data_IF_043979472622
#
_entry.id   IF_043979472622
#
_cell.length_a   1.000
_cell.length_b   1.000
_cell.length_c   1.000
_cell.angle_alpha   90.00
_cell.angle_beta   90.00
_cell.angle_gamma   90.00
#
_symmetry.space_group_name_H-M   'P 1'
#
loop_
_entity.id
_entity.type
_entity.pdbx_description
1 polymer ?
#
# COMPACT_ATOMS: atom_id res chain seq x y z
N UNK A 1 35.07 11.63 -25.65
CA UNK A 1 33.91 11.63 -24.39
C UNK A 1 33.21 10.64 -24.75
N UNK A 2 33.77 9.28 -24.45
CA UNK A 2 32.91 7.69 -24.82
C UNK A 2 31.49 7.64 -24.72
N UNK A 3 31.46 6.70 -26.29
CA UNK A 3 30.09 6.70 -26.18
C UNK A 3 29.32 5.10 -25.39
N UNK A 4 30.09 5.48 -24.35
CA UNK A 4 30.06 4.06 -23.21
C UNK A 4 28.80 4.11 -22.48
N UNK A 5 28.38 5.44 -21.94
CA UNK A 5 27.06 5.71 -21.31
C UNK A 5 25.78 5.76 -21.73
N UNK A 6 25.59 5.09 -23.07
CA UNK A 6 24.30 4.98 -23.04
C UNK A 6 23.49 3.18 -23.25
N UNK A 7 24.42 2.89 -22.45
CA UNK A 7 23.34 1.43 -21.96
C UNK A 7 23.09 1.48 -20.84
N UNK A 8 21.74 1.09 -20.87
CA UNK A 8 21.07 0.74 -19.00
C UNK A 8 19.23 2.00 -19.08
N UNK A 9 18.39 1.50 -19.46
CA UNK A 9 17.04 2.46 -19.08
C UNK A 9 16.45 2.97 -20.29
N UNK A 10 15.95 2.17 -21.25
CA UNK A 10 15.16 3.11 -22.14
C UNK A 10 13.54 2.54 -21.58
N UNK A 11 13.42 2.91 -20.43
CA UNK A 11 12.23 2.31 -19.94
C UNK A 11 10.87 2.72 -19.92
N UNK A 12 10.27 1.36 -20.84
CA UNK A 12 8.33 1.68 -21.15
C UNK A 12 7.57 1.24 -19.86
N UNK A 13 6.92 2.29 -19.71
CA UNK A 13 5.50 2.50 -18.74
C UNK A 13 5.45 2.01 -17.03
N UNK A 14 5.21 2.66 -16.27
CA UNK A 14 4.94 1.93 -15.17
C UNK A 14 3.71 2.59 -15.44
N UNK A 15 2.95 1.68 -14.66
CA UNK A 15 1.43 1.86 -14.09
C UNK A 15 1.59 2.15 -12.52
N UNK A 16 0.78 3.06 -12.26
CA UNK A 16 1.20 3.70 -11.02
C UNK A 16 -0.28 3.39 -10.24
N UNK A 17 -0.09 2.21 -8.96
CA UNK A 17 -1.16 2.26 -8.38
C UNK A 17 -1.07 2.69 -6.60
N UNK A 18 -1.10 4.17 -6.51
CA UNK A 18 -0.98 4.67 -5.09
C UNK A 18 -1.49 4.64 -3.80
N UNK A 19 -2.90 4.25 -4.30
CA UNK A 19 -3.91 3.67 -3.52
C UNK A 19 -4.88 2.69 -4.41
N UNK A 20 -4.18 2.32 -5.09
CA UNK A 20 -5.15 1.42 -6.44
C UNK A 20 -5.45 0.20 -5.20
N UNK A 21 -5.37 -0.44 -4.48
CA UNK A 21 -6.15 -1.58 -4.12
C UNK A 21 -6.74 -2.76 -5.01
N UNK A 22 -6.74 -3.97 -4.67
CA UNK A 22 -7.43 -4.98 -5.69
C UNK A 22 -8.53 -4.58 -5.98
N UNK A 23 -8.95 -4.71 -7.47
CA UNK A 23 -10.28 -4.62 -8.24
C UNK A 23 -10.67 -3.06 -8.29
N UNK A 24 -9.57 -2.17 -8.61
CA UNK A 24 -9.56 -0.70 -8.90
C UNK A 24 -9.11 -0.36 -10.56
N UNK A 25 -9.30 -1.38 -11.34
CA UNK A 25 -9.26 -1.25 -12.39
C UNK A 25 -7.78 -1.32 -12.90
N UNK A 26 -6.59 -2.18 -12.20
CA UNK A 26 -5.69 -2.58 -12.46
C UNK A 26 -5.05 -3.04 -13.33
N UNK A 27 -5.71 -4.30 -13.18
CA UNK A 27 -5.70 -5.74 -13.71
C UNK A 27 -5.91 -5.11 -15.44
N UNK A 28 -7.39 -4.32 -15.54
CA UNK A 28 -8.15 -4.19 -16.77
C UNK A 28 -7.01 -2.81 -17.49
N UNK A 29 -5.83 -1.89 -16.65
CA UNK A 29 -5.25 -0.63 -17.21
C UNK A 29 -3.79 -2.10 -17.74
N UNK A 30 -3.49 -3.05 -17.02
CA UNK A 30 -2.30 -3.62 -17.79
C UNK A 30 -2.77 -4.76 -18.82
N UNK A 31 -3.71 -5.19 -18.94
CA UNK A 31 -3.90 -5.75 -20.07
C UNK A 31 -3.83 -5.02 -21.08
N UNK A 32 -4.80 -3.74 -21.19
CA UNK A 32 -4.81 -2.62 -22.43
C UNK A 32 -3.60 -2.24 -22.46
N UNK A 33 -2.96 -1.95 -21.49
CA UNK A 33 -1.27 -1.57 -22.02
C UNK A 33 -0.42 -2.57 -22.56
N UNK A 34 -0.66 -3.83 -22.11
CA UNK A 34 -0.08 -4.44 -23.05
C UNK A 34 -0.09 -4.98 -24.06
N UNK A 35 -1.38 -5.09 -24.08
CA UNK A 35 -2.39 -5.08 -25.49
C UNK A 35 -1.67 -4.10 -26.41
N UNK A 36 -1.62 -2.71 -25.79
CA UNK A 36 -2.13 -1.72 -26.84
C UNK A 36 -0.12 -1.96 -27.29
N UNK A 37 0.80 -1.98 -26.47
CA UNK A 37 2.34 -2.24 -26.61
C UNK A 37 2.77 -3.32 -27.38
N UNK A 38 2.34 -4.39 -27.46
CA UNK A 38 2.50 -5.73 -27.87
C UNK A 38 1.92 -6.07 -29.33
N UNK A 39 0.75 -5.01 -29.79
CA UNK A 39 -0.02 -5.32 -30.95
C UNK A 39 0.42 -5.83 -32.03
N UNK A 40 1.87 -5.33 -32.24
CA UNK A 40 2.44 -5.75 -33.48
C UNK A 40 2.89 -7.37 -33.32
N UNK A 41 3.16 -7.29 -32.58
CA UNK A 41 3.83 -8.48 -32.06
C UNK A 41 2.64 -10.23 -32.00
N UNK A 42 1.52 -9.59 -31.85
CA UNK A 42 0.54 -10.44 -32.09
C UNK A 42 -0.47 -9.62 -33.10
N UNK A 43 -0.64 -10.01 -34.17
CA UNK A 43 -1.38 -9.61 -34.95
C UNK A 43 -3.07 -9.79 -35.59
N UNK A 44 -2.97 -11.94 -34.35
CA UNK A 44 -4.34 -12.11 -34.27
C UNK A 44 -4.90 -12.19 -32.84
N UNK A 45 -5.76 -12.01 -32.92
CA UNK A 45 -6.28 -11.95 -31.51
C UNK A 45 -7.15 -12.93 -31.33
N UNK A 46 -7.00 -13.94 -31.88
CA UNK A 46 -7.03 -15.40 -31.28
C UNK A 46 -6.07 -16.18 -30.71
N UNK A 47 -5.10 -15.80 -30.52
CA UNK A 47 -3.90 -16.21 -29.94
C UNK A 47 -3.00 -15.24 -29.39
N UNK A 48 -3.87 -14.60 -28.86
CA UNK A 48 -3.33 -13.14 -27.47
C UNK A 48 -2.44 -13.88 -26.46
N UNK A 49 -1.60 -13.23 -26.46
CA UNK A 49 -1.50 -13.81 -25.20
C UNK A 49 -1.86 -13.59 -23.14
N UNK A 50 -2.67 -12.37 -23.45
CA UNK A 50 -3.71 -12.47 -22.24
C UNK A 50 -4.73 -13.46 -22.55
N UNK A 51 -5.09 -14.17 -23.70
CA UNK A 51 -5.79 -15.43 -23.49
C UNK A 51 -5.25 -16.32 -22.83
N UNK A 52 -3.84 -16.71 -22.11
CA UNK A 52 -3.48 -17.56 -21.40
C UNK A 52 -2.74 -17.18 -20.32
N UNK A 53 -2.46 -15.66 -20.48
CA UNK A 53 -1.84 -15.22 -18.84
C UNK A 53 -2.13 -14.25 -18.41
N UNK A 54 -2.02 -14.04 -17.07
CA UNK A 54 -3.11 -13.03 -16.16
C UNK A 54 -2.31 -12.17 -16.44
N UNK A 55 -2.96 -10.63 -16.48
CA UNK A 55 -2.27 -9.33 -16.67
C UNK A 55 -1.20 -9.30 -15.80
N UNK A 56 -1.17 -9.64 -14.47
CA UNK A 56 -0.28 -9.49 -13.37
C UNK A 56 1.05 -10.30 -13.28
N UNK A 57 0.67 -11.67 -14.98
CA UNK A 57 2.18 -11.83 -14.84
C UNK A 57 3.01 -11.35 -16.00
N UNK A 58 2.39 -10.61 -16.98
CA UNK A 58 2.44 -9.71 -18.40
C UNK A 58 3.36 -8.29 -17.79
N UNK A 59 2.83 -7.87 -16.98
CA UNK A 59 3.12 -6.70 -16.06
C UNK A 59 2.80 -6.75 -14.49
N UNK A 60 4.73 -7.39 -14.34
CA UNK A 60 4.55 -7.38 -12.74
C UNK A 60 4.29 -6.08 -12.08
N UNK A 61 4.40 -6.10 -10.63
CA UNK A 61 4.71 -5.28 -9.86
C UNK A 61 6.26 -4.84 -9.68
N UNK A 62 6.65 -3.95 -10.20
CA UNK A 62 8.28 -3.40 -10.01
C UNK A 62 9.05 -3.94 -8.35
N UNK A 63 8.38 -3.33 -7.47
CA UNK A 63 8.38 -4.16 -6.05
C UNK A 63 8.73 -5.62 -5.45
N UNK A 64 7.98 -6.52 -6.10
CA UNK A 64 7.57 -7.58 -6.12
C UNK A 64 9.20 -7.89 -7.32
N UNK A 65 9.45 -7.68 -7.89
CA UNK A 65 10.39 -8.54 -8.88
C UNK A 65 11.76 -8.23 -8.25
N UNK A 66 11.71 -6.95 -7.89
CA UNK A 66 13.20 -6.60 -6.48
C UNK A 66 13.03 -7.49 -5.06
N UNK A 67 12.03 -7.36 -4.75
CA UNK A 67 12.15 -7.69 -3.33
C UNK A 67 11.30 -9.09 -3.09
N UNK A 68 10.79 -9.61 -3.99
CA UNK A 68 11.32 -11.70 -3.96
C UNK A 68 12.37 -12.09 -3.74
N UNK A 69 13.12 -12.06 -2.58
CA UNK A 69 14.23 -12.70 -1.85
C UNK A 69 13.88 -13.89 -1.58
N UNK A 70 12.65 -14.92 -1.88
CA UNK A 70 12.50 -16.26 -1.80
C UNK A 70 13.59 -16.95 -3.04
N UNK A 71 14.32 -16.40 -3.79
CA UNK A 71 15.60 -17.46 -4.25
C UNK A 71 17.06 -16.35 -4.47
N UNK A 72 17.07 -15.78 -3.65
CA UNK A 72 18.26 -15.11 -3.86
C UNK A 72 18.70 -14.31 -5.32
N UNK A 73 18.43 -14.15 -6.14
CA UNK A 73 18.03 -13.64 -7.37
C UNK A 73 17.26 -12.66 -7.74
N UNK A 74 18.22 -11.64 -7.23
CA UNK A 74 17.75 -9.99 -8.07
C UNK A 74 17.54 -10.39 -9.49
N UNK A 75 16.05 -10.41 -10.01
CA UNK A 75 15.96 -10.75 -11.30
C UNK A 75 16.98 -9.80 -12.33
N UNK A 76 17.71 -10.10 -13.26
CA UNK A 76 18.05 -9.29 -13.96
C UNK A 76 17.23 -8.99 -14.71
N UNK A 77 17.07 -7.56 -14.85
CA UNK A 77 16.10 -7.17 -15.48
C UNK A 77 16.02 -7.12 -17.25
N UNK A 78 17.27 -7.78 -17.91
CA UNK A 78 17.95 -8.21 -19.07
C UNK A 78 17.07 -9.69 -19.36
N UNK A 79 16.61 -10.41 -18.65
CA UNK A 79 15.99 -11.57 -18.82
C UNK A 79 14.58 -11.08 -19.40
N UNK A 80 14.07 -9.83 -19.13
CA UNK A 80 12.21 -9.47 -19.28
C UNK A 80 12.64 -8.81 -20.86
N UNK A 81 11.90 -9.24 -21.74
CA UNK A 81 11.52 -9.39 -23.22
C UNK A 81 11.25 -7.62 -23.30
N UNK A 82 12.04 -6.90 -24.55
CA UNK A 82 11.40 -5.80 -24.96
C UNK A 82 10.27 -5.49 -25.59
N UNK A 83 9.24 -4.79 -25.60
CA UNK A 83 8.58 -3.43 -24.30
C UNK A 83 8.88 -4.06 -23.33
N UNK A 84 9.35 -3.91 -22.19
CA UNK A 84 8.96 -4.27 -20.87
C UNK A 84 7.92 -3.05 -20.22
N UNK A 85 7.10 -3.69 -19.43
CA UNK A 85 5.71 -3.07 -18.70
C UNK A 85 5.99 -3.39 -17.59
N UNK A 86 5.48 -2.11 -16.49
CA UNK A 86 6.14 -2.75 -14.78
C UNK A 86 4.80 -1.68 -14.28
N UNK A 87 3.94 -2.30 -12.95
CA UNK A 87 3.13 -1.79 -12.14
C UNK A 87 3.93 -1.19 -10.82
N UNK A 88 4.00 -0.40 -10.33
CA UNK A 88 4.23 0.27 -8.65
C UNK A 88 3.12 1.09 -7.78
N UNK A 89 3.42 0.48 -6.97
CA UNK A 89 2.75 0.86 -5.60
C UNK A 89 3.02 2.43 -4.89
N UNK A 90 4.70 2.54 -5.35
CA UNK A 90 5.12 3.80 -5.23
C UNK A 90 5.19 5.33 -5.64
N UNK A 91 4.45 5.93 -4.65
CA UNK A 91 4.29 7.42 -4.75
C UNK A 91 5.41 8.14 -5.82
N UNK A 92 5.04 8.13 -6.77
CA UNK A 92 5.57 9.59 -8.53
C UNK A 92 7.17 10.25 -7.64
N UNK A 93 6.61 10.68 -6.24
CA UNK A 93 7.12 11.45 -5.59
C UNK A 93 8.68 10.74 -4.74
N UNK A 94 7.92 9.76 -4.96
CA UNK A 94 9.27 8.84 -3.96
C UNK A 94 10.02 7.91 -4.82
N UNK A 95 9.56 7.85 -6.24
CA UNK A 95 10.24 7.27 -7.20
C UNK A 95 12.21 7.71 -7.51
N UNK A 96 12.76 6.85 -7.68
CA UNK A 96 14.11 6.62 -7.82
C UNK A 96 14.35 8.26 -9.17
N UNK A 97 15.43 9.51 -8.94
CA UNK A 97 15.73 10.05 -9.68
C UNK A 97 15.78 9.49 -11.55
N UNK A 98 16.62 8.00 -11.05
CA UNK A 98 16.34 8.09 -12.86
C UNK A 98 15.69 7.33 -13.39
N UNK A 99 14.32 7.19 -13.08
CA UNK A 99 13.23 6.64 -13.22
C UNK A 99 12.50 7.96 -13.23
N UNK A 100 12.86 9.12 -12.69
CA UNK A 100 11.92 10.55 -13.15
C UNK A 100 12.55 11.18 -14.16
N UNK A 101 13.76 11.14 -14.35
CA UNK A 101 14.68 11.39 -15.17
C UNK A 101 15.13 11.01 -17.03
N UNK A 102 14.43 9.66 -16.58
CA UNK A 102 14.45 8.81 -18.06
C UNK A 102 13.80 9.46 -18.85
N UNK A 103 13.51 8.94 -20.31
CA UNK A 103 12.54 8.47 -20.82
C UNK A 103 11.34 8.04 -20.75
N UNK A 104 11.14 7.18 -19.70
CA UNK A 104 10.18 6.70 -18.93
C UNK A 104 8.64 7.34 -19.49
N UNK A 105 7.54 6.98 -19.76
CA UNK A 105 6.40 7.22 -19.84
C UNK A 105 5.54 6.54 -18.62
N UNK A 106 5.07 7.12 -18.08
CA UNK A 106 3.81 6.53 -16.55
C UNK A 106 2.49 6.94 -17.06
N UNK A 107 1.53 6.31 -16.63
CA UNK A 107 0.75 6.11 -16.66
C UNK A 107 -0.10 5.69 -15.45
N UNK A 108 -0.83 6.57 -14.79
CA UNK A 108 -1.81 6.96 -13.44
C UNK A 108 -2.87 6.96 -13.91
N UNK A 109 -3.49 6.02 -13.01
CA UNK A 109 -4.89 5.36 -12.48
C UNK A 109 -5.37 5.95 -11.09
N UNK A 110 -6.87 6.66 -11.07
CA UNK A 110 -7.27 6.81 -9.28
C UNK A 110 -8.75 6.13 -10.00
N UNK A 111 -9.13 6.20 -9.07
CA UNK A 111 -10.76 5.57 -8.76
C UNK A 111 -11.18 6.78 -7.45
N UNK A 112 -12.74 6.73 -7.67
CA UNK A 112 -13.25 7.22 -6.49
C UNK A 112 -12.95 6.06 -5.00
N UNK A 113 -12.73 7.19 -3.89
CA UNK A 113 -12.33 6.60 -2.60
C UNK A 113 -13.60 5.52 -1.68
N UNK A 114 -14.96 5.31 -2.04
CA UNK A 114 -16.26 4.80 -1.73
C UNK A 114 -15.88 3.64 -2.44
N UNK A 115 -15.95 3.68 -3.75
CA UNK A 115 -15.41 2.75 -4.59
C UNK A 115 -14.62 1.95 -4.47
N UNK A 116 -13.42 2.44 -4.41
CA UNK A 116 -12.04 1.33 -4.12
C UNK A 116 -12.01 1.26 -2.77
N UNK A 117 -12.94 1.26 -1.89
CA UNK A 117 -13.14 1.01 -0.49
C UNK A 117 -14.44 -0.22 -0.50
N UNK A 118 -14.93 0.05 -1.22
CA UNK A 118 -16.15 -0.90 -1.38
C UNK A 118 -15.83 -2.36 -2.28
N UNK A 119 -15.09 -2.18 -3.33
CA UNK A 119 -14.32 -3.02 -4.21
C UNK A 119 -13.39 -3.88 -3.55
N UNK A 120 -12.56 -3.52 -2.34
CA UNK A 120 -11.72 -3.67 -1.59
C UNK A 120 -12.04 -4.91 -0.60
N UNK A 121 -13.47 -4.55 0.05
CA UNK A 121 -14.31 -5.00 0.67
C UNK A 121 -14.70 -6.17 0.43
N UNK A 122 -15.59 -6.61 -1.01
CA UNK A 122 -15.58 -7.61 -1.97
C UNK A 122 -14.58 -8.42 -2.11
N UNK A 123 -13.55 -7.71 -2.03
CA UNK A 123 -12.32 -8.65 -3.09
C UNK A 123 -11.62 -9.30 -1.45
N UNK A 124 -11.41 -8.54 -0.10
CA UNK A 124 -10.81 -9.29 1.22
C UNK A 124 -12.70 -10.33 1.06
N UNK A 125 -13.74 -10.29 1.08
CA UNK A 125 -14.40 -11.13 1.85
C UNK A 125 -14.53 -12.33 0.78
N UNK A 126 -13.91 -12.26 -0.36
CA UNK A 126 -14.11 -13.32 -1.09
C UNK A 126 -12.25 -14.60 -1.04
N UNK A 127 -11.63 -13.79 -0.47
CA UNK A 127 -10.38 -14.48 -0.06
C UNK A 127 -10.18 -14.97 1.00
N UNK A 128 -11.18 -14.30 2.32
CA UNK A 128 -11.23 -14.81 3.59
C UNK A 128 -12.11 -15.89 3.68
N UNK A 129 -11.28 -16.56 4.44
CA UNK A 129 -12.02 -17.61 5.49
C UNK A 129 -13.28 -17.16 5.96
N UNK A 130 -14.28 -18.30 5.54
CA UNK A 130 -15.78 -18.14 5.55
C UNK A 130 -15.74 -17.74 7.26
N UNK A 131 -15.21 -19.00 7.97
CA UNK A 131 -15.37 -18.74 9.34
C UNK A 131 -15.18 -17.57 10.21
N UNK A 132 -14.97 -16.90 9.75
CA UNK A 132 -14.81 -15.17 10.35
C UNK A 132 -16.00 -14.69 10.74
N UNK A 133 -16.97 -14.96 10.30
CA UNK A 133 -18.47 -14.55 10.64
C UNK A 133 -18.74 -14.64 12.08
N UNK A 134 -18.39 -14.59 12.98
CA UNK A 134 -18.69 -14.30 14.71
C UNK A 134 -19.24 -13.36 15.02
N UNK A 135 -20.76 -12.57 15.25
CA UNK A 135 -20.66 -11.40 15.54
C UNK A 135 -20.14 -10.81 16.60
N UNK A 136 -19.40 -11.70 17.75
CA UNK A 136 -19.15 -11.37 18.99
C UNK A 136 -17.40 -10.89 18.53
N UNK A 137 -16.88 -11.15 18.14
CA UNK A 137 -15.47 -11.32 17.49
C UNK A 137 -15.05 -10.14 17.18
N UNK A 138 -15.99 -9.36 16.79
CA UNK A 138 -15.52 -7.78 15.89
C UNK A 138 -15.85 -6.61 16.93
N UNK A 139 -15.12 -5.40 17.56
CA UNK A 139 -15.84 -4.87 18.61
C UNK A 139 -15.91 -3.45 17.21
N UNK A 140 -16.27 -2.74 16.56
CA UNK A 140 -16.16 -1.47 15.70
C UNK A 140 -15.63 -0.47 16.83
N UNK A 141 -14.65 0.31 16.79
CA UNK A 141 -14.02 1.93 16.94
C UNK A 141 -13.67 2.97 15.82
N UNK A 142 -14.14 4.00 15.82
CA UNK A 142 -13.63 4.91 15.27
C UNK A 142 -12.65 5.84 16.02
N UNK A 143 -11.09 6.46 15.11
CA UNK A 143 -10.62 6.75 15.74
C UNK A 143 -10.82 8.09 16.09
N UNK A 144 -11.46 8.81 15.79
CA UNK A 144 -12.38 10.13 16.56
C UNK A 144 -12.96 10.23 17.91
N UNK A 145 -13.76 8.62 17.79
CA UNK A 145 -14.04 8.65 18.97
C UNK A 145 -13.32 7.88 20.23
N UNK A 146 -12.44 6.54 19.57
CA UNK A 146 -11.38 6.44 20.85
C UNK A 146 -10.35 7.84 21.64
N UNK A 147 -10.14 8.84 20.38
CA UNK A 147 -9.68 10.16 21.00
C UNK A 147 -10.14 11.15 21.60
N UNK A 148 -10.94 11.00 21.52
CA UNK A 148 -12.30 11.93 22.44
C UNK A 148 -12.28 11.30 23.87
N UNK A 149 -12.69 10.30 24.05
CA UNK A 149 -12.66 9.81 25.30
C UNK A 149 -11.77 8.39 25.81
N UNK A 150 -10.48 8.71 25.20
CA UNK A 150 -9.30 7.61 25.84
C UNK A 150 -9.80 6.33 26.84
N UNK A 151 -10.10 6.76 28.34
CA UNK A 151 -10.13 6.18 28.96
C UNK A 151 -11.38 4.90 29.22
N UNK A 152 -12.39 5.87 28.89
CA UNK A 152 -13.82 4.65 28.53
C UNK A 152 -12.93 3.98 27.16
N UNK A 153 -12.68 4.40 26.22
CA UNK A 153 -12.41 3.32 24.99
C UNK A 153 -11.21 2.46 25.89
N UNK A 154 -10.80 2.62 26.73
CA UNK A 154 -9.18 1.78 27.01
C UNK A 154 -9.89 0.55 28.26
N UNK A 155 -11.20 0.81 28.70
CA UNK A 155 -11.71 -0.21 29.45
C UNK A 155 -12.81 -0.85 28.47
N UNK A 156 -14.00 -0.34 27.49
CA UNK A 156 -14.68 -0.70 26.37
C UNK A 156 -13.86 -1.98 25.85
N UNK A 157 -12.31 -1.43 25.45
CA UNK A 157 -11.45 -2.55 24.39
C UNK A 157 -11.16 -3.98 25.65
N UNK A 158 -10.75 -3.34 27.02
CA UNK A 158 -10.33 -4.70 27.91
C UNK A 158 -11.35 -5.20 28.06
N UNK A 159 -12.77 -5.41 28.25
CA UNK A 159 -14.10 -5.57 28.42
C UNK A 159 -14.17 -6.90 27.11
N UNK A 160 -13.90 -6.03 25.81
CA UNK A 160 -13.94 -6.70 25.01
C UNK A 160 -13.13 -8.03 24.64
N UNK A 161 -11.70 -7.55 25.49
CA UNK A 161 -10.56 -8.68 25.00
C UNK A 161 -10.91 -9.94 26.30
N UNK A 162 -12.04 -9.76 26.96
CA UNK A 162 -12.10 -10.36 28.51
C UNK A 162 -11.31 -10.52 29.64
N UNK A 163 -10.51 -8.78 29.14
CA UNK A 163 -9.55 -8.55 30.38
C UNK A 163 -9.69 -7.24 30.97
N UNK A 164 -11.12 -7.69 31.81
CA UNK A 164 -11.53 -6.13 32.17
C UNK A 164 -10.62 -5.44 33.31
N UNK A 165 -10.73 -4.46 33.51
CA UNK A 165 -10.17 -3.45 35.22
C UNK A 165 -10.36 -4.03 36.01
N UNK A 166 -10.03 -4.04 36.92
CA UNK A 166 -10.41 -4.66 38.23
C UNK A 166 -10.65 -3.08 38.93
N UNK A 167 -11.45 -2.79 40.09
CA UNK A 167 -11.78 -1.57 40.76
C UNK A 167 -10.54 -1.42 41.38
N UNK A 168 -9.42 -2.06 41.56
CA UNK A 168 -8.24 -1.96 42.10
C UNK A 168 -7.49 -0.95 41.24
N UNK A 169 -7.14 -1.67 39.94
CA UNK A 169 -6.31 -1.42 39.09
C UNK A 169 -7.00 -0.11 38.45
N UNK A 170 -8.20 0.32 38.35
CA UNK A 170 -8.79 1.48 38.26
C UNK A 170 -8.55 3.10 39.52
N UNK A 171 -8.33 2.70 40.70
CA UNK A 171 -8.32 2.90 41.92
C UNK A 171 -6.71 3.63 41.79
N UNK A 172 -6.34 2.42 41.89
CA UNK A 172 -4.46 2.54 41.62
C UNK A 172 -3.79 3.56 40.13
N UNK A 173 -4.70 3.70 39.42
CA UNK A 173 -4.34 4.72 37.74
C UNK A 173 -3.83 3.33 36.91
N UNK A 174 -3.87 2.47 36.83
CA UNK A 174 -3.41 1.62 35.55
C UNK A 174 -3.90 1.68 34.40
N UNK A 175 -4.67 2.41 34.40
CA UNK A 175 -5.54 2.50 32.80
C UNK A 175 -4.82 4.36 32.62
N UNK A 176 -4.39 5.06 32.92
CA UNK A 176 -3.95 6.04 33.22
C UNK A 176 -2.20 6.12 32.67
N UNK A 177 -1.60 4.86 33.47
CA UNK A 177 -0.61 4.81 33.45
C UNK A 177 -0.24 4.04 31.92
N UNK A 178 -1.07 2.97 31.21
CA UNK A 178 -1.25 2.25 30.22
C UNK A 178 -1.63 3.47 29.17
N UNK A 179 -1.99 4.58 29.37
CA UNK A 179 -2.90 5.46 28.47
C UNK A 179 -1.18 6.17 28.20
N UNK A 180 -0.90 6.64 29.00
CA UNK A 180 0.94 7.62 29.26
C UNK A 180 2.00 6.29 28.22
N UNK A 181 1.68 5.30 28.91
CA UNK A 181 2.45 4.67 28.22
C UNK A 181 2.55 4.64 26.73
N UNK A 182 1.50 4.17 26.16
CA UNK A 182 0.95 4.29 25.09
C UNK A 182 0.34 5.46 24.37
N UNK A 183 1.07 6.80 24.84
CA UNK A 183 0.73 7.62 24.06
C UNK A 183 1.82 8.31 23.24
N UNK A 184 1.49 8.73 21.84
CA UNK A 184 1.95 8.69 21.06
C UNK A 184 3.04 9.41 21.05
N UNK A 185 3.36 10.39 21.65
CA UNK A 185 4.67 11.35 22.41
C UNK A 185 5.69 10.40 23.11
N UNK A 186 4.91 9.35 23.77
CA UNK A 186 5.91 9.16 24.80
C UNK A 186 6.51 7.34 23.63
N UNK A 187 5.93 6.73 22.28
CA UNK A 187 6.13 5.60 22.06
C UNK A 187 6.95 6.45 20.91
N UNK A 188 7.10 7.65 20.42
CA UNK A 188 8.08 8.22 19.13
C UNK A 188 9.06 8.42 19.63
N UNK A 189 9.42 8.74 20.98
CA UNK A 189 10.39 8.75 21.65
C UNK A 189 11.38 7.66 21.86
N UNK A 190 11.09 6.51 22.06
CA UNK A 190 11.72 5.01 22.72
C UNK A 190 12.56 4.90 21.35
N UNK A 191 13.39 4.49 21.97
CA UNK A 191 14.98 3.81 20.82
C UNK A 191 14.54 3.12 19.73
N UNK A 192 13.54 1.68 20.21
CA UNK A 192 13.12 0.57 19.07
C UNK A 192 12.68 1.59 18.04
N UNK A 193 11.92 2.62 18.42
CA UNK A 193 10.97 3.36 17.59
C UNK A 193 11.95 4.39 16.70
N UNK A 194 12.65 4.85 17.11
CA UNK A 194 13.55 5.50 16.05
C UNK A 194 14.65 5.17 15.42
N UNK A 195 15.25 3.70 16.11
CA UNK A 195 16.16 3.20 15.17
C UNK A 195 16.36 2.03 14.54
N UNK A 196 15.14 0.78 14.56
CA UNK A 196 14.68 -0.47 13.76
C UNK A 196 14.06 0.18 12.63
N UNK A 197 14.35 -1.55 12.15
CA UNK A 197 13.74 -1.21 10.87
C UNK A 197 12.70 -2.39 10.76
N UNK A 198 11.97 -2.64 10.01
CA UNK A 198 10.46 -3.63 10.05
C UNK A 198 10.24 -4.20 8.59
N UNK A 199 9.89 -4.95 8.25
CA UNK A 199 9.54 -5.21 6.91
C UNK A 199 10.66 -7.02 6.12
N UNK A 200 10.17 -7.30 5.59
CA UNK A 200 11.02 -8.62 5.03
C UNK A 200 11.50 -8.34 3.33
N UNK A 201 10.50 -7.30 2.99
CA UNK A 201 10.34 -6.87 1.37
C UNK A 201 10.88 -5.63 1.30
N UNK A 202 9.74 -4.74 1.64
CA UNK A 202 9.97 -3.25 1.47
C UNK A 202 10.93 -3.06 3.30
N UNK A 203 11.91 -2.74 3.44
CA UNK A 203 12.78 -2.39 4.90
C UNK A 203 11.86 -0.85 5.21
N UNK A 204 11.47 -0.26 5.87
CA UNK A 204 10.70 0.78 6.79
C UNK A 204 11.29 0.81 8.01
N UNK A 205 12.46 1.91 7.95
CA UNK A 205 12.42 2.70 9.26
C UNK A 205 10.87 3.23 10.13
N UNK A 206 11.32 2.59 11.35
CA UNK A 206 10.45 2.53 12.25
C UNK A 206 9.78 3.71 12.24
N UNK A 207 10.36 4.79 12.30
CA UNK A 207 10.25 5.64 12.65
C UNK A 207 9.51 6.95 11.90
N UNK A 208 8.64 6.14 10.65
CA UNK A 208 8.08 6.62 9.37
C UNK A 208 6.60 6.18 9.64
N UNK A 209 6.31 5.28 10.66
CA UNK A 209 5.07 4.51 11.63
C UNK A 209 4.53 5.87 12.54
N UNK A 210 5.43 6.78 12.87
CA UNK A 210 5.02 7.64 13.76
C UNK A 210 4.91 9.31 13.47
N UNK A 211 4.24 9.14 12.29
CA UNK A 211 3.26 10.87 11.90
C UNK A 211 2.22 11.54 12.67
N UNK A 212 2.43 12.37 12.43
CA UNK A 212 1.43 13.43 13.77
C UNK A 212 -0.02 13.28 13.80
N UNK A 213 -0.57 12.76 12.39
CA UNK A 213 -2.01 12.28 11.78
C UNK A 213 -3.00 13.07 12.66
N UNK A 214 -3.43 14.39 12.69
CA UNK A 214 -4.15 14.81 13.28
C UNK A 214 -5.37 15.39 12.55
N UNK A 215 -6.45 14.75 13.04
CA UNK A 215 -7.89 14.51 12.74
C UNK A 215 -8.32 15.50 11.84
N UNK A 216 -8.55 15.68 10.47
CA UNK A 216 -9.11 16.45 9.81
C UNK A 216 -7.61 17.44 9.06
N UNK A 217 -6.19 16.88 9.38
CA UNK A 217 -5.12 17.54 9.16
C UNK A 217 -5.14 17.09 7.40
N UNK A 218 -5.70 16.45 6.57
CA UNK A 218 -5.67 16.01 5.22
C UNK A 218 -5.74 17.30 4.04
N UNK A 219 -6.91 18.20 4.70
CA UNK A 219 -7.01 19.51 3.93
C UNK A 219 -5.25 20.25 3.57
N UNK A 220 -4.18 20.21 4.69
CA UNK A 220 -2.98 20.57 4.75
C UNK A 220 -2.07 20.25 3.76
N UNK A 221 -2.33 18.67 3.13
CA UNK A 221 -1.80 18.08 2.29
C UNK A 221 -2.75 17.82 0.98
N UNK A 222 -3.74 17.75 0.49
CA UNK A 222 -4.35 17.71 -0.23
C UNK A 222 -5.04 19.29 -0.93
N UNK A 223 -4.63 19.22 -2.10
CA UNK A 223 -4.65 20.61 -2.70
C UNK A 223 -6.68 20.52 -3.27
N UNK A 224 -6.94 21.38 -3.16
CA UNK A 224 -8.95 21.64 -3.99
C UNK A 224 -8.67 20.52 -5.03
N UNK A 225 -8.48 20.29 -5.69
CA UNK A 225 -7.50 19.90 -7.40
C UNK A 225 -7.78 18.51 -7.21
N UNK A 226 -6.93 18.56 -6.08
CA UNK A 226 -6.91 16.83 -5.77
C UNK A 226 -7.93 16.38 -5.17
N UNK A 227 -8.66 17.06 -4.09
CA UNK A 227 -9.93 17.09 -3.48
C UNK A 227 -11.42 16.31 -4.42
N UNK A 228 -11.49 17.53 -5.46
CA UNK A 228 -12.30 17.54 -6.56
C UNK A 228 -11.95 16.25 -7.82
N UNK A 229 -10.80 15.44 -7.44
CA UNK A 229 -10.43 14.30 -8.11
C UNK A 229 -10.55 12.95 -7.94
N UNK A 230 -11.03 13.37 -6.44
CA UNK A 230 -10.90 12.32 -5.03
C UNK A 230 -12.06 12.12 -4.60
N UNK A 231 -12.98 12.60 -4.78
CA UNK A 231 -14.56 12.60 -4.70
C UNK A 231 -15.16 12.40 -5.70
#
# INVERSE_FOLDING_TARGET
MDEQEKGWITPYLYLYQGFCVPKSGTTWLKALTFAIVHRQHFPSLENYPLLVFNPHERVPPFEFVIYDDINDQTHDLSKIPEPRIFGTHVPFTSLAKSIKESNCKIIYICRNLFDTFVSTWVFVNKIMPKDLDKPNKVMFLKYEDLKEDVNFNVKKIAEFLDCPFTKEEESSGVIENIIKLCSFEKMKELKVNKSRTMGKGTIVENKYFFWKAKIGDWVNYLSPSMVEKLS
#
